data_IF_731563557795
#
_entry.id   IF_731563557795
#
_cell.length_a   1.000
_cell.length_b   1.000
_cell.length_c   1.000
_cell.angle_alpha   90.00
_cell.angle_beta   90.00
_cell.angle_gamma   90.00
#
_symmetry.space_group_name_H-M   'P 1'
#
loop_
_entity.id
_entity.type
_entity.pdbx_description
1 polymer ?
#
# COMPACT_ATOMS: atom_id res chain seq x y z
N UNK A 1 2.04 7.99 -4.52
CA UNK A 1 1.78 6.77 -4.94
C UNK A 1 0.35 6.67 -3.69
N UNK A 2 -0.63 6.22 -4.25
CA UNK A 2 -2.19 5.31 -3.36
C UNK A 2 -2.03 4.40 -3.11
N UNK A 3 -2.45 4.23 -1.88
CA UNK A 3 -2.83 2.90 -1.29
C UNK A 3 -4.49 3.09 -0.39
N UNK A 4 -5.06 1.91 -1.20
CA UNK A 4 -6.18 1.92 -0.71
C UNK A 4 -7.03 0.57 0.12
N UNK A 5 -7.22 0.75 1.48
CA UNK A 5 -6.97 -0.29 2.63
C UNK A 5 -8.46 -0.71 2.89
N UNK A 6 -9.34 -1.56 2.56
CA UNK A 6 -10.42 -2.18 2.70
C UNK A 6 -10.52 -3.24 3.35
N UNK A 7 -10.81 -3.02 4.80
CA UNK A 7 -11.02 -4.08 5.73
C UNK A 7 -12.48 -4.44 6.09
N UNK A 8 -13.10 -5.07 6.03
CA UNK A 8 -14.44 -5.70 6.42
C UNK A 8 -14.72 -6.10 7.69
N UNK A 9 -16.16 -6.15 8.29
CA UNK A 9 -16.11 -6.31 9.72
C UNK A 9 -16.08 -7.82 10.29
N UNK A 10 -15.79 -8.58 9.26
CA UNK A 10 -14.82 -9.93 9.58
C UNK A 10 -13.29 -10.02 9.53
N UNK A 11 -12.79 -9.11 9.49
CA UNK A 11 -11.49 -8.90 9.56
C UNK A 11 -10.70 -9.36 7.92
N UNK A 12 -11.43 -9.22 7.01
CA UNK A 12 -10.92 -9.55 5.60
C UNK A 12 -10.85 -8.36 4.74
N UNK A 13 -9.42 -8.20 3.81
CA UNK A 13 -9.28 -7.16 3.25
C UNK A 13 -8.82 -7.15 2.15
N UNK A 14 -8.86 -6.20 1.57
CA UNK A 14 -8.73 -6.05 0.25
C UNK A 14 -7.59 -4.50 0.12
N UNK A 15 -6.20 -4.40 -0.80
CA UNK A 15 -5.35 -3.47 -0.89
C UNK A 15 -5.16 -3.27 -2.34
N UNK A 16 -5.70 -1.60 -2.62
CA UNK A 16 -5.53 -1.30 -4.11
C UNK A 16 -4.43 0.03 -3.99
N UNK A 17 -3.27 -0.73 -4.99
CA UNK A 17 -2.19 0.20 -5.15
C UNK A 17 -2.07 1.14 -6.35
N UNK A 18 -1.62 2.08 -6.45
CA UNK A 18 -1.67 2.97 -7.40
C UNK A 18 -0.36 3.56 -7.20
N UNK A 19 0.30 3.59 -8.45
CA UNK A 19 1.69 4.25 -9.08
C UNK A 19 1.88 4.90 -9.94
N UNK A 20 2.05 6.54 -9.76
CA UNK A 20 2.62 7.51 -10.80
C UNK A 20 3.95 7.04 -10.44
N UNK A 21 4.45 6.68 -11.68
CA UNK A 21 6.12 6.71 -11.47
C UNK A 21 6.40 7.26 -12.85
N UNK A 22 7.69 8.18 -12.38
CA UNK A 22 8.27 8.85 -13.49
C UNK A 22 9.53 8.04 -13.47
N UNK A 23 10.08 7.67 -14.99
CA UNK A 23 11.18 7.11 -15.17
C UNK A 23 12.39 7.83 -15.18
N UNK A 24 13.43 8.27 -14.17
CA UNK A 24 14.52 9.12 -13.80
C UNK A 24 15.90 8.23 -14.51
N UNK A 25 15.51 7.00 -14.88
CA UNK A 25 17.09 6.13 -15.04
C UNK A 25 17.16 6.33 -16.62
N UNK A 26 18.18 6.31 -17.10
CA UNK A 26 18.53 6.27 -18.46
C UNK A 26 18.18 4.75 -19.49
N UNK A 27 17.42 3.75 -18.60
CA UNK A 27 16.98 2.87 -19.78
C UNK A 27 15.18 2.97 -19.93
N UNK A 28 14.74 2.08 -20.34
CA UNK A 28 13.45 1.78 -20.35
C UNK A 28 12.92 0.77 -19.25
N UNK A 29 11.84 1.15 -18.50
CA UNK A 29 11.49 0.30 -17.40
C UNK A 29 10.56 -0.67 -17.89
N UNK A 30 10.90 -1.75 -18.10
CA UNK A 30 9.32 -2.83 -18.38
C UNK A 30 8.84 -3.72 -16.97
N UNK A 31 9.70 -3.53 -16.05
CA UNK A 31 8.84 -4.49 -14.99
C UNK A 31 9.27 -3.69 -13.44
N UNK A 32 8.70 -3.14 -12.70
CA UNK A 32 8.21 -3.38 -11.63
C UNK A 32 7.78 -4.59 -10.40
N UNK A 33 9.24 -4.72 -9.45
CA UNK A 33 8.93 -5.47 -8.46
C UNK A 33 8.29 -5.40 -7.04
N UNK A 34 7.81 -6.02 -6.92
CA UNK A 34 6.60 -5.90 -5.57
C UNK A 34 6.78 -7.02 -4.90
N UNK A 35 6.57 -6.66 -3.36
CA UNK A 35 6.34 -7.40 -2.37
C UNK A 35 5.43 -7.97 -1.27
N UNK A 36 4.30 -8.21 -0.93
CA UNK A 36 3.20 -8.18 0.21
C UNK A 36 3.63 -9.21 0.72
N UNK A 37 3.04 -8.50 2.30
CA UNK A 37 3.69 -9.64 4.01
C UNK A 37 2.36 -9.14 4.21
N UNK A 38 1.51 -9.80 4.36
CA UNK A 38 0.45 -10.14 5.92
C UNK A 38 0.77 -11.25 6.94
N UNK A 39 0.17 -10.81 7.74
CA UNK A 39 0.38 -11.74 9.00
C UNK A 39 -0.55 -13.22 9.00
N UNK A 40 -1.97 -12.59 8.27
CA UNK A 40 -3.19 -13.56 8.08
C UNK A 40 -3.68 -13.40 6.92
N UNK A 41 -3.82 -14.47 6.75
CA UNK A 41 -4.65 -14.69 5.04
C UNK A 41 -5.66 -16.12 4.93
N UNK A 42 -6.89 -16.22 3.71
CA UNK A 42 -7.61 -17.22 3.66
C UNK A 42 -7.10 -17.67 2.87
N UNK A 43 -5.97 -18.61 2.55
CA UNK A 43 -5.19 -19.41 1.42
C UNK A 43 -4.11 -18.29 0.90
N UNK A 44 -4.01 -18.48 -0.11
CA UNK A 44 -3.01 -17.71 -1.39
C UNK A 44 -3.64 -16.07 -1.35
N UNK A 45 -2.65 -15.53 -1.50
CA UNK A 45 -3.12 -14.13 -1.75
C UNK A 45 -3.89 -13.77 -3.19
N UNK A 46 -4.80 -13.44 -3.54
CA UNK A 46 -5.35 -13.11 -4.95
C UNK A 46 -4.50 -11.64 -5.47
N UNK A 47 -4.31 -11.79 -6.65
CA UNK A 47 -3.41 -10.35 -7.16
C UNK A 47 -4.34 -10.12 -8.67
N UNK A 48 -4.29 -8.94 -8.90
CA UNK A 48 -5.25 -8.77 -10.30
C UNK A 48 -4.78 -6.91 -10.52
N UNK A 49 -4.03 -7.27 -11.69
CA UNK A 49 -3.54 -5.90 -12.19
C UNK A 49 -4.85 -5.16 -12.53
N UNK A 50 -4.61 -3.66 -12.75
CA UNK A 50 -5.79 -2.26 -12.59
C UNK A 50 -5.64 -1.90 -14.08
N UNK A 51 -6.51 -1.91 -14.66
CA UNK A 51 -6.28 -1.80 -16.02
C UNK A 51 -7.17 -0.42 -16.73
N UNK A 52 -7.06 0.75 -15.26
CA UNK A 52 -7.52 1.74 -15.88
C UNK A 52 -6.81 2.93 -16.15
N UNK A 53 -5.51 2.79 -16.85
CA UNK A 53 -4.54 3.41 -17.24
C UNK A 53 -4.27 3.62 -19.10
N UNK A 54 -3.39 4.25 -19.39
CA UNK A 54 -2.79 3.90 -20.53
C UNK A 54 -1.86 2.77 -20.91
N UNK A 55 -1.05 2.66 -19.82
CA UNK A 55 -0.13 1.40 -19.44
C UNK A 55 -0.59 0.33 -19.62
N UNK A 56 -0.87 -1.01 -20.09
CA UNK A 56 -1.61 -2.01 -19.66
C UNK A 56 -0.20 -2.43 -18.64
N UNK A 57 -0.23 -3.23 -17.89
CA UNK A 57 -0.46 -4.38 -16.91
C UNK A 57 -0.32 -5.41 -16.62
N UNK A 58 0.31 -6.52 -16.65
CA UNK A 58 0.28 -7.60 -16.07
C UNK A 58 1.00 -7.98 -15.16
N UNK A 59 0.42 -9.28 -13.94
CA UNK A 59 0.70 -9.50 -12.89
C UNK A 59 2.11 -10.73 -13.14
N UNK A 60 3.11 -10.76 -12.87
CA UNK A 60 3.84 -12.13 -13.22
C UNK A 60 4.41 -12.93 -11.75
N UNK A 61 3.53 -13.52 -10.93
CA UNK A 61 4.36 -14.42 -9.71
C UNK A 61 5.50 -14.70 -9.58
N UNK A 62 6.42 -13.97 -8.86
CA UNK A 62 7.84 -14.83 -8.71
C UNK A 62 7.77 -15.84 -7.58
N UNK A 63 7.36 -15.53 -6.57
CA UNK A 63 7.09 -16.42 -5.16
C UNK A 63 5.46 -16.31 -4.49
N UNK A 64 5.18 -17.67 -4.19
CA UNK A 64 4.26 -16.97 -3.45
C UNK A 64 4.17 -18.35 -2.12
N UNK A 65 3.75 -18.02 -1.05
CA UNK A 65 3.11 -18.39 0.52
C UNK A 65 2.03 -18.03 0.33
N UNK A 66 1.05 -18.88 1.44
CA UNK A 66 -0.10 -18.71 1.97
C UNK A 66 -0.22 -16.87 1.78
N UNK A 67 0.30 -16.42 2.88
CA UNK A 67 0.66 -14.61 3.45
C UNK A 67 1.55 -13.81 2.83
N UNK A 68 2.32 -14.36 1.90
CA UNK A 68 3.52 -13.57 1.39
C UNK A 68 3.16 -14.01 -0.02
N UNK A 69 3.43 -12.61 -1.07
CA UNK A 69 3.56 -12.60 -2.21
C UNK A 69 4.58 -12.07 -2.99
N UNK A 70 5.18 -12.12 -3.66
CA UNK A 70 6.48 -11.67 -4.71
C UNK A 70 6.27 -11.73 -5.75
N UNK A 71 6.16 -10.66 -6.41
CA UNK A 71 5.40 -10.74 -7.82
C UNK A 71 6.51 -9.62 -8.55
N UNK A 72 5.96 -9.25 -10.18
CA UNK A 72 6.08 -7.98 -10.58
C UNK A 72 4.80 -7.34 -11.63
N UNK A 73 4.40 -6.20 -11.57
CA UNK A 73 3.95 -5.59 -12.84
C UNK A 73 4.73 -5.49 -14.04
N UNK A 74 4.48 -6.36 -14.39
CA UNK A 74 4.84 -6.45 -15.92
C UNK A 74 4.09 -5.04 -17.22
N UNK A 75 4.85 -3.71 -17.96
CA UNK A 75 4.58 -2.70 -18.02
C UNK A 75 4.69 -2.98 -19.63
N UNK A 76 3.10 -2.46 -20.57
CA UNK A 76 3.20 -2.47 -22.12
C UNK A 76 2.37 -1.15 -22.28
N UNK A 77 2.88 -0.21 -23.38
CA UNK A 77 4.14 -0.46 -23.37
C UNK A 77 5.10 0.46 -21.73
N UNK A 78 6.65 -0.25 -21.95
CA UNK A 78 7.46 -0.03 -21.11
C UNK A 78 7.57 1.87 -20.67
N UNK A 79 7.78 2.60 -19.56
CA UNK A 79 7.89 3.81 -19.43
C UNK A 79 9.53 4.01 -20.03
N UNK A 80 9.22 5.37 -21.11
CA UNK A 80 10.99 5.74 -20.86
C UNK A 80 11.68 6.18 -20.36
N UNK A 81 12.93 6.33 -20.55
CA UNK A 81 13.59 7.35 -19.84
C UNK A 81 13.10 9.06 -19.81
N UNK A 82 12.90 9.71 -18.80
CA UNK A 82 12.16 11.08 -18.38
C UNK A 82 10.31 10.73 -18.51
N UNK A 83 9.96 9.55 -19.30
CA UNK A 83 8.14 9.62 -19.01
C UNK A 83 7.55 9.28 -17.86
N UNK A 84 5.94 9.31 -17.73
CA UNK A 84 5.71 8.89 -16.39
C UNK A 84 4.76 7.90 -16.69
N UNK A 85 4.52 6.58 -16.20
CA UNK A 85 3.05 6.28 -16.36
C UNK A 85 2.03 5.81 -14.90
N UNK A 86 1.17 5.90 -15.11
CA UNK A 86 0.41 5.27 -13.77
C UNK A 86 0.00 3.69 -14.01
N UNK A 87 0.29 2.91 -13.10
CA UNK A 87 -0.50 1.52 -13.03
C UNK A 87 -0.59 1.01 -11.57
N UNK A 88 -1.15 -0.03 -11.41
CA UNK A 88 -1.98 -0.13 -10.09
C UNK A 88 -2.04 -2.20 -9.85
N UNK A 89 -2.34 -2.51 -8.71
CA UNK A 89 -2.51 -3.60 -9.05
C UNK A 89 -3.85 -3.59 -7.19
N UNK A 90 -4.73 -4.65 -7.54
CA UNK A 90 -5.60 -5.22 -6.13
C UNK A 90 -4.81 -6.28 -5.44
N UNK A 91 -4.63 -6.36 -4.34
CA UNK A 91 -4.67 -7.69 -3.56
C UNK A 91 -5.65 -8.33 -2.92
N UNK A 92 -6.43 -9.46 -2.89
CA UNK A 92 -7.40 -9.79 -1.62
C UNK A 92 -6.94 -11.07 -1.05
N UNK A 93 -7.82 -11.65 -0.36
CA UNK A 93 -7.17 -12.39 0.25
C UNK A 93 -6.70 -12.69 1.63
N UNK A 94 -6.52 -11.53 1.77
CA UNK A 94 -5.76 -11.36 3.28
C UNK A 94 -6.72 -11.04 4.52
N UNK A 95 -6.07 -11.32 5.56
CA UNK A 95 -7.35 -10.80 6.67
C UNK A 95 -6.41 -10.26 7.98
N UNK A 96 -7.15 -9.41 8.79
CA UNK A 96 -6.69 -8.96 9.99
C UNK A 96 -7.59 -9.48 11.32
N UNK A 97 -6.77 -9.85 12.28
CA UNK A 97 -6.55 -10.78 13.21
C UNK A 97 -5.77 -9.58 14.47
N UNK A 98 -7.06 -8.95 14.82
CA UNK A 98 -6.39 -8.16 16.62
C UNK A 98 -5.20 -7.29 16.63
N UNK A 99 -4.23 -7.46 15.69
CA UNK A 99 -3.24 -6.17 15.44
C UNK A 99 -3.49 -5.20 14.43
N UNK A 100 -3.72 -3.97 14.26
CA UNK A 100 -4.29 -3.08 12.97
C UNK A 100 -3.33 -2.53 13.01
N UNK A 101 -2.43 -3.07 11.91
CA UNK A 101 -1.66 -1.79 10.93
C UNK A 101 -1.21 -2.36 9.76
N UNK A 102 -0.46 -1.15 8.99
CA UNK A 102 -0.55 -1.33 7.77
C UNK A 102 1.31 -0.36 7.74
N UNK A 103 2.14 -1.42 7.52
CA UNK A 103 3.87 -0.80 7.05
C UNK A 103 3.81 -0.74 5.74
N UNK A 104 4.39 0.81 5.39
CA UNK A 104 4.64 0.76 4.14
C UNK A 104 6.46 1.00 3.64
N UNK A 105 7.39 -0.26 2.71
CA UNK A 105 8.37 0.65 2.28
C UNK A 105 8.36 1.24 1.01
N UNK A 106 9.05 2.14 1.61
CA UNK A 106 9.59 2.83 0.07
C UNK A 106 10.63 2.20 -0.93
N UNK A 107 11.12 1.89 -1.74
CA UNK A 107 11.95 1.51 -2.24
C UNK A 107 12.52 2.07 -3.03
N UNK A 108 11.97 3.53 -3.20
CA UNK A 108 12.40 4.50 -4.73
C UNK A 108 11.77 5.97 -3.87
N UNK A 109 12.43 6.96 -4.28
CA UNK A 109 11.83 8.01 -3.96
C UNK A 109 10.66 8.50 -4.34
N UNK A 110 10.11 9.19 -3.18
CA UNK A 110 8.51 8.73 -3.75
C UNK A 110 7.74 10.29 -3.29
N UNK A 111 7.38 11.12 -3.79
CA UNK A 111 7.10 12.73 -4.04
C UNK A 111 5.93 12.73 -2.88
N UNK A 112 5.35 12.15 -3.11
CA UNK A 112 3.79 11.68 -2.02
C UNK A 112 2.96 10.05 -2.23
N UNK A 113 2.90 10.20 -0.61
CA UNK A 113 2.09 9.08 -0.35
C UNK A 113 1.24 9.05 0.77
N UNK A 114 -0.22 8.27 -0.22
CA UNK A 114 -1.41 8.59 0.67
C UNK A 114 -1.89 7.09 1.15
N UNK A 115 -2.55 6.66 2.18
CA UNK A 115 -2.59 5.88 2.60
C UNK A 115 -4.23 5.71 2.96
N UNK A 116 -5.22 5.82 2.44
CA UNK A 116 -7.15 5.78 2.51
C UNK A 116 -7.09 4.11 3.21
N UNK A 117 -8.00 4.31 4.37
CA UNK A 117 -8.16 3.35 5.23
C UNK A 117 -9.34 3.00 5.69
N UNK A 118 -10.56 2.21 5.14
CA UNK A 118 -12.05 1.74 5.59
C UNK A 118 -11.91 0.85 6.19
N UNK A 119 -11.96 0.87 7.48
CA UNK A 119 -12.58 -0.18 8.44
C UNK A 119 -13.82 -0.47 8.89
N UNK A 120 -14.53 -1.58 8.57
CA UNK A 120 -15.71 -1.59 8.84
C UNK A 120 -16.46 -2.19 10.33
N UNK A 121 -17.44 -1.56 10.89
CA UNK A 121 -17.30 -2.05 12.18
C UNK A 121 -16.60 -1.60 13.28
N UNK A 122 -16.25 -1.06 13.08
CA UNK A 122 -15.42 -0.28 14.17
C UNK A 122 -16.27 1.32 14.72
N UNK A 123 -16.91 1.30 15.99
CA UNK A 123 -17.60 2.11 16.56
C UNK A 123 -16.57 3.28 17.28
N UNK A 124 -15.67 2.48 17.93
CA UNK A 124 -14.92 3.14 18.72
C UNK A 124 -13.50 2.81 18.40
N UNK A 125 -12.27 3.79 18.40
CA UNK A 125 -11.12 3.72 18.45
C UNK A 125 -10.31 4.21 19.53
N UNK A 126 -9.60 3.14 20.12
CA UNK A 126 -8.93 3.89 21.20
C UNK A 126 -7.90 4.83 21.22
N UNK A 127 -6.99 4.24 19.88
CA UNK A 127 -5.79 4.93 19.55
C UNK A 127 -5.65 4.84 17.70
N UNK A 128 -4.78 6.07 17.94
CA UNK A 128 -3.99 5.88 16.20
C UNK A 128 -2.97 6.13 16.18
N UNK A 129 -1.79 6.10 15.82
CA UNK A 129 -0.60 6.04 15.83
C UNK A 129 -0.11 5.85 14.72
N UNK A 130 1.19 6.86 14.26
CA UNK A 130 1.24 7.20 12.58
C UNK A 130 3.28 7.16 13.63
N UNK A 131 3.98 6.60 12.48
CA UNK A 131 5.46 7.00 12.65
C UNK A 131 5.86 6.73 11.60
N UNK A 132 6.89 7.19 10.98
CA UNK A 132 7.96 7.60 10.06
C UNK A 132 9.11 6.75 10.42
N UNK A 133 9.80 5.90 9.92
CA UNK A 133 11.24 5.14 10.03
C UNK A 133 11.98 5.65 8.97
N UNK A 134 12.99 6.71 9.13
CA UNK A 134 13.92 7.17 8.39
C UNK A 134 15.30 6.01 7.74
N UNK A 135 16.06 6.78 7.38
CA UNK A 135 17.14 5.58 6.16
C UNK A 135 18.29 4.85 6.96
N UNK A 136 18.60 6.14 8.09
CA UNK A 136 19.50 5.42 9.36
C UNK A 136 18.82 4.65 10.31
N UNK A 137 17.11 4.31 10.19
CA UNK A 137 16.60 3.51 10.99
C UNK A 137 15.82 4.65 12.76
N UNK A 138 16.43 5.88 12.21
CA UNK A 138 15.55 7.17 13.46
C UNK A 138 14.06 6.60 13.31
N UNK A 139 13.18 6.53 14.67
CA UNK A 139 11.69 6.95 13.82
C UNK A 139 11.60 8.76 14.11
N UNK A 140 10.43 8.79 13.79
CA UNK A 140 9.55 10.02 13.77
C UNK A 140 8.18 10.13 13.98
N UNK A 141 7.19 10.73 14.75
CA UNK A 141 6.22 10.92 14.85
C UNK A 141 5.48 11.21 13.85
N UNK A 142 4.33 10.42 13.10
CA UNK A 142 3.80 11.47 12.18
C UNK A 142 2.08 11.62 12.37
N UNK A 143 2.22 11.60 13.36
CA UNK A 143 0.53 11.63 13.56
C UNK A 143 -0.50 12.73 13.38
N UNK A 144 0.53 13.93 12.84
CA UNK A 144 -0.21 15.51 12.51
C UNK A 144 -0.59 15.12 11.01
N UNK A 145 -0.30 14.17 10.43
CA UNK A 145 -0.42 13.55 9.20
C UNK A 145 -1.25 12.57 8.69
N UNK A 146 -2.12 12.30 10.13
CA UNK A 146 -3.71 11.77 9.88
C UNK A 146 -4.86 12.04 9.97
N UNK A 147 -5.45 12.19 9.28
CA UNK A 147 -6.84 12.75 9.40
C UNK A 147 -7.73 11.00 9.67
N UNK A 148 -8.50 11.09 10.57
CA UNK A 148 -9.67 10.07 10.56
C UNK A 148 -10.90 10.70 11.10
N UNK A 149 -12.20 9.73 10.81
CA UNK A 149 -13.26 10.36 11.12
C UNK A 149 -14.21 8.69 10.93
N UNK A 150 -15.26 8.94 11.26
CA UNK A 150 -16.20 7.80 11.04
C UNK A 150 -17.54 8.29 10.02
N UNK A 151 -17.68 6.93 9.01
CA UNK A 151 -18.31 7.07 7.89
C UNK A 151 -19.76 6.01 8.07
N UNK A 152 -20.61 6.04 8.74
CA UNK A 152 -21.78 5.60 10.18
C UNK A 152 -20.49 4.84 10.35
N UNK A 153 -21.35 3.15 10.40
CA UNK A 153 -20.52 2.15 11.49
C UNK A 153 -18.95 2.22 11.07
N UNK A 154 -18.23 2.55 10.06
CA UNK A 154 -16.62 2.69 9.22
C UNK A 154 -15.77 3.73 9.97
N UNK A 155 -15.00 2.69 10.23
CA UNK A 155 -13.78 3.88 10.35
C UNK A 155 -13.05 4.48 9.34
N UNK A 156 -12.60 5.67 8.37
CA UNK A 156 -11.77 5.88 7.77
C UNK A 156 -10.94 6.78 8.14
N UNK A 157 -9.46 6.20 7.41
CA UNK A 157 -8.78 7.12 8.10
C UNK A 157 -7.95 7.46 6.58
N UNK A 158 -7.15 8.88 6.35
CA UNK A 158 -6.35 9.04 5.44
C UNK A 158 -5.26 9.67 6.00
N UNK A 159 -3.51 9.07 5.73
CA UNK A 159 -2.49 8.89 6.30
C UNK A 159 -1.61 9.33 4.93
N UNK A 160 -1.00 11.00 5.06
CA UNK A 160 -0.15 11.47 3.87
C UNK A 160 1.35 11.62 4.27
N UNK A 161 1.95 11.08 3.43
CA UNK A 161 3.51 11.39 3.85
C UNK A 161 4.01 12.29 2.28
N UNK A 162 4.92 13.01 2.32
CA UNK A 162 5.91 13.61 1.41
C UNK A 162 7.30 13.62 1.26
N UNK A 163 7.68 13.67 0.03
CA UNK A 163 9.45 13.46 0.06
C UNK A 163 10.25 12.49 0.95
N UNK A 164 9.25 11.30 0.29
CA UNK A 164 10.05 10.35 0.74
C UNK A 164 11.36 9.61 0.27
N UNK A 165 12.20 9.10 0.85
CA UNK A 165 13.20 8.33 -0.14
C UNK A 165 13.61 6.96 0.10
N UNK A 166 14.10 6.23 -0.71
CA UNK A 166 14.67 4.68 -0.65
C UNK A 166 14.77 4.67 0.44
N UNK A 167 14.16 3.13 1.10
CA UNK A 167 14.36 2.54 2.72
C UNK A 167 14.19 3.59 3.83
N UNK A 168 12.94 3.93 3.31
CA UNK A 168 11.95 4.47 4.23
C UNK A 168 10.75 3.39 4.59
N UNK A 169 10.05 4.06 5.91
CA UNK A 169 8.92 3.19 6.22
C UNK A 169 7.74 4.06 5.99
N UNK A 170 6.62 4.35 6.42
CA UNK A 170 5.29 4.74 6.89
C UNK A 170 4.65 3.75 7.30
N UNK A 171 3.95 3.83 8.89
CA UNK A 171 3.66 2.82 9.46
C UNK A 171 2.31 3.51 9.83
N UNK A 172 1.24 3.27 9.90
CA UNK A 172 -0.10 3.31 10.47
C UNK A 172 -0.51 2.73 11.87
N UNK A 173 -0.65 2.53 12.83
CA UNK A 173 -1.61 1.87 13.25
C UNK A 173 -2.51 2.30 14.61
N UNK A 174 -3.95 1.35 14.69
CA UNK A 174 -4.96 2.25 15.36
C UNK A 174 -5.48 0.93 15.79
N UNK A 175 -6.23 1.24 17.17
CA UNK A 175 -6.54 0.23 18.41
C UNK A 175 -7.95 0.40 18.54
N UNK A 176 -8.91 -0.59 19.05
CA UNK A 176 -10.27 0.12 18.73
C UNK A 176 -10.57 -0.77 20.01
N UNK A 177 -11.82 -0.61 20.38
CA UNK A 177 -12.44 -0.90 22.34
C UNK A 177 -13.14 -2.53 21.57
#
# INVERSE_FOLDING_TARGET
MTVDLQIAADGLCSVTYWYHSLNLTDRPVHRAPRDLWFQHSRGQLDLVALRESATRNAIQRLHTADNVAKFACQLSPPIHPGETALFGYRCSGAEFRGDWYWRQQFARHTQAYVLNVRHAGIHEVAGITAIEELPDGAERLAQESVIWDYDGDDLIMTFTRERLEPNQYATLRWEHV
#
